data_IF_470302562338
#
_entry.id   IF_470302562338
#
_cell.length_a   1.000
_cell.length_b   1.000
_cell.length_c   1.000
_cell.angle_alpha   90.00
_cell.angle_beta   90.00
_cell.angle_gamma   90.00
#
_symmetry.space_group_name_H-M   'P 1'
#
loop_
_entity.id
_entity.type
_entity.pdbx_description
1 polymer ?
#
# COMPACT_ATOMS: atom_id res chain seq x y z
N UNK A 1 -4.00 20.64 -10.99
CA UNK A 1 -3.90 18.85 -10.95
C UNK A 1 -5.74 18.50 -10.34
N UNK A 2 -6.57 17.45 -10.93
CA UNK A 2 -7.81 17.49 -9.96
C UNK A 2 -7.65 16.94 -8.84
N UNK A 3 -7.83 17.73 -7.96
CA UNK A 3 -8.17 16.80 -6.08
C UNK A 3 -8.75 15.48 -6.70
N UNK A 4 -8.23 14.10 -6.87
CA UNK A 4 -8.95 13.02 -6.78
C UNK A 4 -9.87 13.15 -5.53
N UNK A 5 -10.89 12.95 -4.81
CA UNK A 5 -11.49 12.34 -4.22
C UNK A 5 -12.93 12.69 -3.81
N UNK A 6 -13.90 11.83 -4.73
CA UNK A 6 -15.06 12.12 -3.66
C UNK A 6 -15.51 11.28 -2.43
N UNK A 7 -16.21 12.09 -1.68
CA UNK A 7 -16.72 12.11 -0.48
C UNK A 7 -17.17 10.37 -0.12
N UNK A 8 -15.98 10.01 0.83
CA UNK A 8 -16.94 8.44 0.58
C UNK A 8 -15.50 7.47 -0.52
N UNK A 9 -14.73 7.84 -1.25
CA UNK A 9 -13.96 6.94 -2.02
C UNK A 9 -12.52 6.37 -0.72
N UNK A 10 -12.13 7.13 0.21
CA UNK A 10 -11.61 6.78 1.42
C UNK A 10 -11.60 6.43 2.68
N UNK A 11 -13.47 6.21 2.92
CA UNK A 11 -14.04 5.44 3.54
C UNK A 11 -13.31 4.14 3.87
N UNK A 12 -12.86 4.11 5.45
CA UNK A 12 -12.30 2.24 5.74
C UNK A 12 -13.10 2.09 6.61
N UNK A 13 -14.27 1.06 6.31
CA UNK A 13 -14.79 0.69 7.68
C UNK A 13 -14.35 -0.18 8.88
N UNK A 14 -12.95 -1.53 8.70
CA UNK A 14 -12.65 -1.37 9.73
C UNK A 14 -10.93 -0.84 9.05
N UNK A 15 -9.55 -1.62 9.94
CA UNK A 15 -8.62 -1.58 10.12
C UNK A 15 -7.86 -0.69 8.90
N UNK A 16 -7.22 0.42 9.50
CA UNK A 16 -6.45 0.80 8.50
C UNK A 16 -5.14 1.57 9.49
N UNK A 17 -3.63 2.44 8.61
CA UNK A 17 -3.07 3.05 9.51
C UNK A 17 -2.58 4.17 8.51
N UNK A 18 -2.23 5.56 9.01
CA UNK A 18 -1.38 6.68 8.68
C UNK A 18 -0.27 7.03 9.33
N UNK A 19 1.06 6.45 8.55
CA UNK A 19 2.03 7.34 9.15
C UNK A 19 3.06 8.22 8.59
N UNK A 20 3.79 9.52 9.01
CA UNK A 20 4.33 10.26 8.27
C UNK A 20 5.62 10.09 8.39
N UNK A 21 6.58 10.02 7.18
CA UNK A 21 7.77 9.70 6.83
C UNK A 21 8.59 10.71 7.30
N UNK A 22 9.77 10.68 7.58
CA UNK A 22 10.70 11.54 7.76
C UNK A 22 10.84 12.38 6.78
N UNK A 23 10.88 12.17 5.25
CA UNK A 23 10.88 12.78 4.27
C UNK A 23 9.43 13.67 3.86
N UNK A 24 8.20 14.03 5.03
CA UNK A 24 7.61 14.64 5.29
C UNK A 24 6.10 14.14 4.40
N UNK A 25 6.31 13.05 3.59
CA UNK A 25 5.13 12.31 2.99
C UNK A 25 4.34 11.29 4.09
N UNK A 26 3.22 11.24 3.67
CA UNK A 26 2.17 10.47 4.46
C UNK A 26 2.06 9.00 3.88
N UNK A 27 2.52 8.23 4.19
CA UNK A 27 2.12 6.38 4.15
C UNK A 27 0.79 6.48 5.05
N UNK A 28 -0.04 5.58 3.52
CA UNK A 28 -1.55 5.31 4.03
C UNK A 28 -1.81 4.40 4.05
N UNK A 29 -3.08 3.24 4.72
CA UNK A 29 -3.05 1.97 4.40
C UNK A 29 -4.54 2.12 4.35
N UNK A 30 -4.84 1.93 3.19
CA UNK A 30 -6.72 1.70 3.23
C UNK A 30 -7.06 0.55 3.33
N UNK A 31 -7.44 -0.29 4.83
CA UNK A 31 -7.05 -1.53 5.08
C UNK A 31 -7.94 -2.57 3.57
N UNK A 32 -9.03 -2.14 4.14
CA UNK A 32 -10.29 -3.46 3.49
C UNK A 32 -10.20 -3.40 2.01
N UNK A 33 -9.55 -2.20 1.03
CA UNK A 33 -9.46 -2.62 -0.17
C UNK A 33 -7.86 -3.05 -0.39
N UNK A 34 -7.00 -3.47 1.11
CA UNK A 34 -5.72 -3.94 0.62
C UNK A 34 -4.65 -2.76 -0.35
N UNK A 35 -4.90 -1.98 0.12
CA UNK A 35 -4.29 0.25 -0.98
C UNK A 35 -3.09 -0.06 0.16
N UNK A 36 -2.33 0.27 -0.18
CA UNK A 36 -0.92 1.20 0.21
C UNK A 36 -1.12 2.38 -0.64
N UNK A 37 -0.71 3.48 0.06
CA UNK A 37 -0.15 4.49 -1.13
C UNK A 37 0.78 5.38 -0.63
N UNK A 38 1.02 6.63 -0.72
CA UNK A 38 2.33 7.74 -0.34
C UNK A 38 1.80 8.75 -0.80
N UNK A 39 1.53 10.08 0.13
CA UNK A 39 1.16 11.46 -0.73
C UNK A 39 2.08 12.10 0.52
N UNK A 40 2.36 13.25 -0.53
CA UNK A 40 3.39 14.13 -0.17
C UNK A 40 2.22 14.89 0.40
N UNK A 41 2.79 16.48 1.48
CA UNK A 41 2.45 17.04 2.13
C UNK A 41 1.05 18.04 1.51
N UNK A 42 1.24 18.21 0.17
CA UNK A 42 0.11 18.62 -0.64
C UNK A 42 -1.01 18.14 -1.30
N UNK A 43 -0.95 16.73 -1.35
CA UNK A 43 -1.84 15.54 -1.43
C UNK A 43 -1.63 15.10 -2.32
N UNK A 44 -0.36 15.28 -3.43
CA UNK A 44 -0.47 14.12 -4.44
C UNK A 44 0.41 13.14 -4.33
N UNK A 45 -0.16 11.84 -4.85
CA UNK A 45 0.38 10.60 -4.29
C UNK A 45 1.68 10.09 -5.42
N UNK A 46 2.51 10.03 -4.71
CA UNK A 46 3.92 9.55 -5.21
C UNK A 46 4.20 8.28 -5.57
N UNK A 47 3.44 7.29 -5.15
CA UNK A 47 3.48 5.81 -4.68
C UNK A 47 2.43 5.03 -4.52
N UNK A 48 2.05 4.13 -5.20
CA UNK A 48 0.90 2.95 -4.73
C UNK A 48 1.32 1.60 -4.81
N UNK A 49 0.78 1.03 -3.65
CA UNK A 49 0.72 -1.03 -3.82
C UNK A 49 -0.07 -1.22 -3.76
N UNK A 50 -0.54 -2.36 -4.46
CA UNK A 50 -2.12 -3.15 -4.56
C UNK A 50 -1.71 -4.33 -4.13
N UNK A 51 -1.88 -4.95 -2.41
CA UNK A 51 -1.75 -6.53 -2.16
C UNK A 51 -2.49 -7.40 -2.80
N UNK A 52 -1.44 -8.19 -3.46
CA UNK A 52 -1.98 -9.13 -4.91
C UNK A 52 -2.55 -10.03 -4.03
N UNK A 53 -2.19 -10.46 -2.72
CA UNK A 53 -2.87 -12.03 -2.13
C UNK A 53 -4.06 -11.68 -2.18
N UNK A 54 -5.21 -12.59 -2.38
CA UNK A 54 -6.47 -13.11 -1.97
C UNK A 54 -6.98 -13.78 -1.21
N UNK A 55 -7.67 -13.49 0.08
CA UNK A 55 -8.13 -14.12 0.87
C UNK A 55 -9.09 -14.71 1.03
N UNK A 56 -9.30 -15.50 -0.53
CA UNK A 56 -10.74 -16.33 -0.56
C UNK A 56 -10.00 -17.55 -1.06
N UNK A 57 -11.07 -18.37 -0.08
CA UNK A 57 -10.13 -19.74 -0.44
C UNK A 57 -10.56 -20.36 -1.49
N UNK A 58 -11.33 -19.99 -2.69
CA UNK A 58 -12.19 -19.49 -3.57
C UNK A 58 -11.56 -19.72 -5.02
N UNK A 59 -10.69 -18.56 -4.62
CA UNK A 59 -10.36 -17.61 -5.81
C UNK A 59 -9.20 -17.77 -5.25
N UNK A 60 -7.87 -17.98 -6.27
CA UNK A 60 -6.29 -17.19 -6.39
C UNK A 60 -6.35 -16.60 -7.58
N UNK A 61 -6.76 -15.10 -7.05
CA UNK A 61 -6.04 -13.86 -7.94
C UNK A 61 -5.35 -13.15 -7.18
N UNK A 62 -3.81 -13.55 -7.96
CA UNK A 62 -2.53 -13.04 -7.75
C UNK A 62 -2.78 -11.29 -8.92
N UNK A 63 -3.14 -10.22 -8.40
CA UNK A 63 -3.20 -9.17 -9.13
C UNK A 63 -1.83 -8.89 -9.20
N UNK A 64 -1.52 -8.22 -10.69
CA UNK A 64 -0.10 -7.23 -11.11
C UNK A 64 -0.23 -5.72 -10.25
N UNK A 65 0.96 -5.15 -9.93
CA UNK A 65 0.63 -3.68 -10.05
C UNK A 65 0.57 -3.29 -11.12
N UNK A 66 -0.73 -2.38 -11.28
CA UNK A 66 -1.40 -1.21 -12.14
C UNK A 66 -2.84 -2.34 -13.05
N UNK A 67 -3.22 -3.61 -12.32
CA UNK A 67 -4.26 -4.63 -13.13
C UNK A 67 -5.20 -3.99 -12.56
N UNK A 68 -6.83 -3.87 -13.04
CA UNK A 68 -7.38 -3.61 -13.06
C UNK A 68 -8.39 -4.92 -11.55
N UNK A 69 -8.52 -4.50 -10.43
CA UNK A 69 -9.16 -5.56 -9.13
C UNK A 69 -10.43 -5.63 -9.86
N UNK A 70 -11.44 -6.80 -9.89
CA UNK A 70 -12.34 -7.16 -10.11
C UNK A 70 -13.54 -7.74 -8.89
N UNK A 71 -12.84 -8.71 -8.42
CA UNK A 71 -13.53 -9.17 -7.27
C UNK A 71 -12.52 -9.71 -5.98
N UNK A 72 -13.05 -9.97 -4.97
CA UNK A 72 -12.09 -10.50 -4.05
C UNK A 72 -11.58 -9.99 -2.68
N UNK A 73 -11.42 -10.33 -1.32
CA UNK A 73 -11.04 -9.57 -0.13
C UNK A 73 -9.39 -9.64 -0.23
N UNK A 74 -8.80 -8.81 -0.18
CA UNK A 74 -7.52 -8.26 0.15
C UNK A 74 -6.89 -7.46 0.79
N UNK A 75 -7.58 -7.60 1.74
CA UNK A 75 -7.66 -6.75 3.20
C UNK A 75 -6.39 -6.89 3.87
N UNK A 76 -5.58 -5.55 3.94
CA UNK A 76 -4.25 -5.47 4.88
C UNK A 76 -4.63 -5.11 6.23
N UNK A 77 -4.06 -5.30 7.54
CA UNK A 77 -4.21 -4.31 8.82
C UNK A 77 -3.26 -3.51 9.00
N UNK A 78 -2.20 -3.17 8.38
CA UNK A 78 -0.76 -2.36 8.56
C UNK A 78 0.08 -2.49 7.41
N UNK A 79 0.35 -0.84 7.38
CA UNK A 79 1.25 -1.29 6.81
C UNK A 79 2.76 0.48 7.28
N UNK A 80 3.75 -0.13 7.16
CA UNK A 80 5.16 0.49 7.36
C UNK A 80 6.39 0.67 6.65
N UNK A 81 6.67 1.75 6.55
CA UNK A 81 7.56 2.01 5.14
C UNK A 81 9.51 2.09 6.45
N UNK A 82 10.07 1.54 6.13
CA UNK A 82 11.44 1.41 6.49
C UNK A 82 12.44 2.24 5.60
N UNK A 83 12.81 3.08 5.95
CA UNK A 83 14.13 4.02 5.16
C UNK A 83 15.05 3.34 5.25
N UNK A 84 15.78 3.52 3.71
CA UNK A 84 17.51 2.98 3.49
C UNK A 84 18.04 2.76 4.71
N UNK A 85 18.04 3.95 5.43
CA UNK A 85 19.37 3.89 6.57
C UNK A 85 18.46 3.72 8.00
N UNK A 86 17.16 2.83 8.09
CA UNK A 86 17.00 2.19 8.82
C UNK A 86 17.60 1.14 9.78
N UNK A 87 18.35 1.54 10.70
CA UNK A 87 19.30 0.86 11.82
C UNK A 87 19.45 -0.66 11.47
N UNK A 88 18.44 -1.39 11.73
CA UNK A 88 18.64 -2.44 11.30
C UNK A 88 19.25 -3.25 10.18
N UNK A 89 18.88 -2.37 8.92
CA UNK A 89 19.73 -2.52 7.54
C UNK A 89 21.05 -2.67 7.96
N UNK A 90 21.91 -1.83 8.27
CA UNK A 90 23.22 -2.18 8.88
C UNK A 90 24.12 -3.37 9.07
N UNK A 91 25.04 -3.22 7.80
CA UNK A 91 25.75 -4.33 7.22
C UNK A 91 25.32 -5.37 6.81
N UNK A 92 23.91 -4.93 6.27
CA UNK A 92 22.94 -6.12 5.42
C UNK A 92 22.94 -5.61 4.08
N UNK A 93 23.38 -6.63 3.33
CA UNK A 93 23.27 -6.03 1.29
C UNK A 93 21.76 -6.31 1.28
N UNK A 94 20.84 -5.45 1.00
CA UNK A 94 19.51 -5.38 0.26
C UNK A 94 19.61 -6.04 -1.08
N UNK A 95 19.52 -7.22 -1.37
CA UNK A 95 19.01 -7.52 -2.62
C UNK A 95 17.50 -7.77 -3.52
N UNK A 96 17.58 -6.82 -4.05
CA UNK A 96 15.82 -7.12 -4.56
C UNK A 96 15.81 -8.30 -4.76
N UNK A 97 14.43 -8.88 -4.69
CA UNK A 97 13.63 -9.90 -4.85
C UNK A 97 12.90 -10.11 -5.94
N UNK A 98 12.63 -10.96 -6.20
CA UNK A 98 11.29 -11.41 -7.10
C UNK A 98 10.28 -10.48 -6.84
N UNK A 99 9.15 -9.95 -8.05
CA UNK A 99 7.66 -9.53 -7.17
C UNK A 99 7.68 -11.12 -6.55
N UNK A 100 6.27 -10.06 -5.69
CA UNK A 100 5.24 -10.92 -4.66
C UNK A 100 4.56 -11.33 -5.40
N UNK A 101 3.92 -11.24 -6.36
CA UNK A 101 2.79 -11.33 -7.61
C UNK A 101 3.30 -12.09 -8.13
N UNK A 102 4.09 -13.58 -8.01
CA UNK A 102 4.47 -14.71 -8.98
C UNK A 102 3.65 -15.38 -9.74
#
# INVERSE_FOLDING_TARGET
>A
GQRLGRRDSFFCSHISSAHRLPNGNTLICQGPQGIVFEVTREGDEVWRYINPVCNDPNTIAVTRQGDSRTAGRYSLFLARKYTSDFKAFEEKTLVPGRYLEG
#
